data_IF_568797313577
#
_entry.id   IF_568797313577
#
_cell.length_a   1.000
_cell.length_b   1.000
_cell.length_c   1.000
_cell.angle_alpha   90.00
_cell.angle_beta   90.00
_cell.angle_gamma   90.00
#
_symmetry.space_group_name_H-M   'P 1'
#
loop_
_entity.id
_entity.type
_entity.pdbx_description
1 polymer ?
#
# COMPACT_ATOMS: atom_id res chain seq x y z
N UNK A 1 -21.58 -13.24 -21.60
CA UNK A 1 -20.70 -12.85 -22.56
C UNK A 1 -21.35 -11.75 -22.61
N UNK A 2 -20.09 -10.57 -22.87
CA UNK A 2 -20.09 -9.15 -22.96
C UNK A 2 -21.11 -9.06 -24.57
N UNK A 3 -21.76 -8.15 -24.47
CA UNK A 3 -22.56 -8.10 -25.63
C UNK A 3 -21.79 -7.51 -26.76
N UNK A 4 -21.12 -6.46 -26.43
CA UNK A 4 -20.10 -6.15 -27.87
C UNK A 4 -19.22 -7.34 -27.96
N UNK A 5 -18.96 -7.92 -27.00
CA UNK A 5 -17.98 -9.28 -27.93
C UNK A 5 -18.77 -9.67 -28.95
N UNK A 6 -19.64 -10.37 -28.58
CA UNK A 6 -20.51 -11.27 -29.66
C UNK A 6 -21.12 -10.51 -30.90
N UNK A 7 -21.34 -8.71 -30.78
CA UNK A 7 -21.75 -8.22 -31.63
C UNK A 7 -20.01 -8.14 -32.92
N UNK A 8 -18.61 -8.00 -32.02
CA UNK A 8 -17.82 -7.19 -32.79
C UNK A 8 -17.38 -9.24 -33.18
N UNK A 9 -18.03 -9.83 -32.90
CA UNK A 9 -17.21 -11.09 -33.45
C UNK A 9 -18.56 -11.73 -34.49
N UNK A 10 -19.23 -11.54 -34.47
CA UNK A 10 -20.76 -11.82 -35.43
C UNK A 10 -21.88 -10.68 -36.06
N UNK A 11 -20.74 -10.56 -37.39
CA UNK A 11 -21.16 -9.79 -38.30
C UNK A 11 -22.86 -9.78 -38.76
N UNK A 12 -23.89 -10.73 -38.64
CA UNK A 12 -24.94 -10.84 -38.70
C UNK A 12 -25.82 -10.17 -37.52
N UNK A 13 -25.26 -10.64 -36.50
CA UNK A 13 -25.96 -10.06 -34.99
C UNK A 13 -25.91 -8.58 -34.86
N UNK A 14 -24.56 -8.32 -35.63
CA UNK A 14 -24.22 -6.65 -35.59
C UNK A 14 -25.09 -5.74 -36.41
N UNK A 15 -25.50 -6.37 -37.45
CA UNK A 15 -26.31 -6.07 -38.89
C UNK A 15 -27.99 -6.02 -38.01
N UNK A 16 -28.08 -7.00 -37.37
CA UNK A 16 -29.26 -6.90 -37.08
C UNK A 16 -29.90 -6.31 -35.75
N UNK A 17 -29.12 -5.78 -34.82
CA UNK A 17 -29.09 -4.88 -33.70
C UNK A 17 -28.54 -3.44 -34.30
N UNK A 18 -28.03 -3.04 -35.50
CA UNK A 18 -27.98 -1.50 -36.48
C UNK A 18 -29.05 -1.47 -36.82
N UNK A 19 -30.00 -2.38 -37.41
CA UNK A 19 -31.32 -2.34 -37.93
C UNK A 19 -32.66 -1.58 -36.92
N UNK A 20 -32.17 -1.66 -35.80
CA UNK A 20 -32.91 -1.24 -34.87
C UNK A 20 -32.86 0.31 -34.12
N UNK A 21 -31.76 0.18 -34.78
CA UNK A 21 -31.14 1.87 -34.61
C UNK A 21 -31.82 3.31 -35.89
N UNK A 22 -32.16 4.40 -35.65
CA UNK A 22 -31.93 5.41 -36.66
C UNK A 22 -30.47 5.80 -37.12
N UNK A 23 -30.06 6.16 -38.52
CA UNK A 23 -28.78 6.35 -38.95
C UNK A 23 -28.11 7.49 -38.30
N UNK A 24 -29.07 8.23 -37.94
CA UNK A 24 -27.93 9.39 -36.49
C UNK A 24 -27.91 8.48 -35.86
N UNK A 25 -28.34 7.81 -35.01
CA UNK A 25 -27.89 6.93 -34.23
C UNK A 25 -26.63 5.98 -34.10
N UNK A 26 -26.67 5.25 -35.26
CA UNK A 26 -25.59 4.52 -35.54
C UNK A 26 -24.27 5.74 -36.00
N UNK A 27 -24.43 6.46 -36.61
CA UNK A 27 -23.27 7.69 -36.74
C UNK A 27 -22.82 7.85 -35.32
N UNK A 28 -23.68 8.53 -34.66
CA UNK A 28 -23.37 8.94 -32.98
C UNK A 28 -22.15 7.26 -31.93
N UNK A 29 -23.10 6.13 -32.50
CA UNK A 29 -22.33 5.52 -31.97
C UNK A 29 -20.96 5.11 -32.34
N UNK A 30 -20.95 5.20 -33.33
CA UNK A 30 -19.61 4.67 -34.48
C UNK A 30 -18.91 6.00 -33.93
N UNK A 31 -18.99 6.90 -33.78
CA UNK A 31 -18.11 8.12 -32.99
C UNK A 31 -17.39 8.02 -31.92
N UNK A 32 -18.14 7.53 -31.47
CA UNK A 32 -18.64 7.72 -29.52
C UNK A 32 -17.40 6.19 -29.66
N UNK A 33 -17.25 4.55 -30.34
CA UNK A 33 -16.62 4.11 -30.40
C UNK A 33 -15.31 4.03 -31.13
N UNK A 34 -14.85 5.02 -32.11
CA UNK A 34 -13.82 5.67 -32.55
C UNK A 34 -12.73 6.73 -31.39
N UNK A 35 -13.41 7.14 -30.52
CA UNK A 35 -12.94 8.12 -29.71
C UNK A 35 -12.62 7.10 -28.40
N UNK A 36 -13.06 6.09 -28.32
CA UNK A 36 -13.01 5.32 -27.27
C UNK A 36 -12.05 4.32 -27.48
N UNK A 37 -11.66 4.00 -29.20
CA UNK A 37 -10.67 3.16 -29.61
C UNK A 37 -8.97 3.35 -29.56
N UNK A 38 -9.35 5.13 -29.70
CA UNK A 38 -8.40 5.88 -29.72
C UNK A 38 -7.66 6.05 -28.56
N UNK A 39 -8.60 6.70 -26.88
CA UNK A 39 -7.91 6.63 -26.08
C UNK A 39 -7.50 4.65 -25.91
N UNK A 40 -8.20 3.81 -25.72
CA UNK A 40 -7.52 2.44 -25.43
C UNK A 40 -5.92 2.26 -26.21
N UNK A 41 -5.79 2.88 -27.38
CA UNK A 41 -4.43 2.72 -28.45
C UNK A 41 -3.58 3.60 -27.83
N UNK A 42 -4.02 4.86 -27.27
CA UNK A 42 -3.07 5.55 -27.11
C UNK A 42 -2.43 5.55 -25.29
N UNK A 43 -3.38 4.83 -24.39
CA UNK A 43 -3.23 3.71 -23.26
C UNK A 43 -2.43 2.70 -23.28
N UNK A 44 -2.79 1.76 -24.55
CA UNK A 44 -1.72 0.35 -24.74
C UNK A 44 -0.57 0.72 -25.12
N UNK A 45 -0.27 1.96 -26.44
CA UNK A 45 1.03 2.94 -26.52
C UNK A 45 1.89 3.39 -25.59
N UNK A 46 1.14 4.10 -24.50
CA UNK A 46 1.79 4.41 -23.58
C UNK A 46 2.18 3.26 -22.16
N UNK A 47 1.91 1.94 -22.44
CA UNK A 47 2.11 0.99 -21.30
C UNK A 47 2.94 0.06 -21.98
N UNK A 48 3.47 0.35 -23.60
CA UNK A 48 4.17 -0.25 -24.17
C UNK A 48 5.71 0.38 -23.96
N UNK A 49 5.16 1.78 -24.38
CA UNK A 49 6.59 2.91 -24.19
C UNK A 49 6.91 2.94 -22.48
N UNK A 50 6.17 2.50 -21.36
CA UNK A 50 6.60 2.49 -20.32
C UNK A 50 7.79 1.03 -20.09
N UNK A 51 6.70 -0.01 -20.28
CA UNK A 51 7.64 -1.49 -20.15
C UNK A 51 8.51 -1.39 -21.02
N UNK A 52 8.69 -0.62 -22.25
CA UNK A 52 10.43 -0.45 -23.13
C UNK A 52 11.29 0.32 -22.71
N UNK A 53 10.64 1.46 -21.78
CA UNK A 53 11.46 2.23 -20.74
C UNK A 53 12.08 1.44 -19.35
N UNK A 54 11.33 0.60 -19.02
CA UNK A 54 11.26 0.04 -18.12
C UNK A 54 12.38 -1.49 -18.68
N UNK A 55 12.52 -2.04 -19.14
CA UNK A 55 13.35 -3.02 -19.61
C UNK A 55 15.00 -2.36 -20.32
N UNK A 56 14.83 -1.28 -20.98
CA UNK A 56 16.33 -0.36 -21.40
C UNK A 56 16.95 -0.31 -20.31
N UNK A 57 16.60 0.08 -18.35
CA UNK A 57 16.65 0.72 -17.73
C UNK A 57 17.20 -0.50 -17.10
N UNK A 58 16.54 -1.32 -17.27
CA UNK A 58 17.02 -2.66 -16.20
C UNK A 58 18.45 -3.28 -17.20
N UNK A 59 18.29 -3.10 -18.13
CA UNK A 59 19.70 -3.79 -19.31
C UNK A 59 20.71 -3.08 -18.60
N UNK A 60 20.55 -1.31 -18.43
CA UNK A 60 21.80 -0.20 -18.48
C UNK A 60 22.11 -0.96 -17.06
N UNK A 61 21.12 -0.96 -16.31
CA UNK A 61 21.93 -1.34 -14.98
C UNK A 61 22.31 -3.07 -14.66
N UNK A 62 21.65 -3.62 -15.42
CA UNK A 62 22.89 -5.05 -15.76
C UNK A 62 24.04 -5.22 -15.76
N UNK A 63 23.94 -3.94 -17.25
CA UNK A 63 25.36 -3.28 -17.63
C UNK A 63 26.28 -3.18 -16.95
N UNK A 64 25.84 -2.05 -16.27
CA UNK A 64 26.74 -1.26 -14.71
C UNK A 64 27.01 -2.29 -13.79
N UNK A 65 25.97 -2.95 -13.18
CA UNK A 65 26.76 -3.64 -11.97
C UNK A 65 27.72 -4.88 -12.85
N UNK A 66 27.72 -5.16 -14.06
CA UNK A 66 28.50 -6.77 -14.86
C UNK A 66 29.70 -5.86 -14.53
N UNK A 67 29.67 -4.79 -15.00
CA UNK A 67 31.22 -3.58 -15.58
C UNK A 67 31.39 -3.38 -13.69
N UNK A 68 31.20 -3.04 -12.69
CA UNK A 68 31.16 -3.00 -11.66
C UNK A 68 32.23 -4.32 -10.70
N UNK A 69 32.06 -5.78 -11.16
CA UNK A 69 32.12 -6.55 -10.65
C UNK A 69 31.77 -7.18 -9.71
N UNK A 70 30.20 -6.64 -9.18
CA UNK A 70 29.08 -6.74 -7.98
C UNK A 70 28.37 -7.90 -8.25
N UNK A 71 28.23 -8.30 -7.91
CA UNK A 71 27.45 -9.99 -7.69
C UNK A 71 25.72 -9.36 -7.26
N UNK A 72 24.66 -9.91 -8.04
CA UNK A 72 23.11 -9.67 -7.69
C UNK A 72 22.97 -9.61 -5.98
N UNK A 73 23.80 -11.02 -5.95
CA UNK A 73 23.89 -10.72 -4.00
C UNK A 73 24.24 -10.03 -3.53
N UNK A 74 25.33 -9.62 -3.59
CA UNK A 74 25.59 -8.12 -2.79
C UNK A 74 24.90 -6.89 -3.15
N UNK A 75 24.28 -6.12 -3.66
CA UNK A 75 23.63 -5.47 -4.07
C UNK A 75 21.90 -6.34 -3.45
N UNK A 76 21.62 -6.99 -3.61
CA UNK A 76 20.52 -7.61 -2.68
C UNK A 76 20.75 -7.02 -1.03
N UNK A 77 22.27 -7.46 -0.58
CA UNK A 77 22.45 -7.22 0.88
C UNK A 77 22.38 -6.01 1.23
N UNK A 78 23.00 -4.97 0.13
CA UNK A 78 22.44 -3.66 0.61
C UNK A 78 21.28 -2.81 0.35
N UNK A 79 20.38 -3.37 0.23
CA UNK A 79 19.10 -2.76 -0.14
C UNK A 79 18.24 -3.87 1.07
N UNK A 80 18.81 -5.21 1.68
CA UNK A 80 18.00 -6.05 2.58
C UNK A 80 17.52 -4.94 3.98
N UNK A 81 16.45 -4.66 4.53
CA UNK A 81 16.05 -4.11 5.40
C UNK A 81 17.12 -4.30 6.51
N UNK A 82 18.01 -4.02 7.40
CA UNK A 82 18.63 -4.07 8.80
C UNK A 82 17.41 -4.35 9.76
N UNK A 83 17.06 -5.63 9.73
CA UNK A 83 16.38 -6.34 10.92
C UNK A 83 16.50 -5.13 11.92
N UNK A 84 15.84 -4.07 12.42
CA UNK A 84 15.87 -3.31 13.24
C UNK A 84 15.20 -4.39 14.78
N UNK A 85 16.27 -4.10 16.14
CA UNK A 85 15.93 -5.05 17.23
C UNK A 85 14.70 -5.26 18.01
N UNK A 86 14.35 -6.47 17.66
CA UNK A 86 12.87 -6.97 17.99
C UNK A 86 12.49 -5.91 19.00
N UNK A 87 11.78 -4.96 19.36
CA UNK A 87 11.11 -4.05 20.38
C UNK A 87 10.69 -5.39 21.47
N UNK A 88 11.30 -5.09 22.49
CA UNK A 88 10.77 -5.83 23.38
C UNK A 88 9.41 -5.98 23.94
N UNK A 89 8.97 -7.00 24.23
CA UNK A 89 7.40 -7.36 24.98
C UNK A 89 6.68 -6.22 25.69
N UNK A 90 5.79 -5.50 25.12
CA UNK A 90 4.88 -4.73 26.13
C UNK A 90 5.35 -5.26 28.01
N UNK A 91 5.02 -5.16 28.92
CA UNK A 91 5.16 -5.62 30.07
C UNK A 91 3.53 -4.76 30.37
N UNK A 92 2.76 -5.67 31.40
CA UNK A 92 1.58 -5.09 31.82
C UNK A 92 2.05 -4.00 33.16
N UNK A 93 0.53 -2.96 33.24
CA UNK A 93 1.28 -2.41 34.39
C UNK A 93 1.21 -3.05 35.41
N UNK A 94 1.52 -2.83 36.33
CA UNK A 94 1.69 -3.32 37.71
C UNK A 94 1.36 -2.10 39.05
N UNK A 95 1.13 -1.12 39.30
CA UNK A 95 0.57 -0.29 39.59
C UNK A 95 -0.36 0.83 39.24
N UNK A 96 -1.60 1.34 39.57
CA UNK A 96 -2.72 2.37 39.34
C UNK A 96 -2.86 3.27 39.95
N UNK A 97 -2.66 4.31 39.96
CA UNK A 97 -2.91 5.75 40.81
C UNK A 97 -3.71 6.98 40.26
N UNK A 98 -4.99 7.17 40.85
CA UNK A 98 -5.75 8.35 40.60
C UNK A 98 -5.23 10.05 41.09
N UNK A 99 -4.75 11.01 40.50
CA UNK A 99 -4.61 12.12 41.03
C UNK A 99 -5.69 12.93 40.26
N UNK A 100 -6.30 14.04 41.06
CA UNK A 100 -6.74 14.79 40.33
C UNK A 100 -7.32 14.74 38.78
N UNK A 101 -8.66 13.65 39.32
CA UNK A 101 -9.27 12.51 38.56
C UNK A 101 -8.97 12.08 37.10
N UNK A 102 -7.26 11.76 36.82
CA UNK A 102 -6.64 11.08 35.66
C UNK A 102 -6.16 10.51 36.32
N UNK A 103 -6.23 8.87 35.63
CA UNK A 103 -5.51 7.60 35.79
C UNK A 103 -4.06 7.17 35.56
N UNK A 104 -3.31 7.51 36.60
CA UNK A 104 -1.63 6.92 35.74
C UNK A 104 -1.61 5.44 36.40
N UNK A 105 -0.92 4.99 35.50
CA UNK A 105 -0.43 3.46 35.29
C UNK A 105 1.39 2.82 34.98
N UNK A 106 2.09 2.31 35.85
CA UNK A 106 3.34 1.95 35.57
C UNK A 106 3.93 0.52 36.09
N UNK A 107 3.91 -0.12 35.03
CA UNK A 107 4.97 -1.41 35.21
C UNK A 107 5.62 -1.62 36.37
N UNK A 108 6.07 -0.49 37.00
CA UNK A 108 7.46 -1.24 37.79
C UNK A 108 8.80 -1.43 37.87
N UNK A 109 8.92 -0.96 36.25
CA UNK A 109 10.08 -0.92 35.60
C UNK A 109 10.67 0.44 35.37
N UNK A 110 11.74 0.67 35.78
CA UNK A 110 12.50 2.12 35.21
C UNK A 110 12.34 2.81 36.36
N UNK A 111 12.07 4.23 36.46
CA UNK A 111 12.15 5.55 36.99
C UNK A 111 11.20 5.54 37.30
N UNK A 112 10.97 6.03 38.57
CA UNK A 112 9.22 5.95 39.14
C UNK A 112 8.73 7.06 38.71
N UNK A 113 7.23 7.11 38.00
CA UNK A 113 7.10 8.61 37.68
C UNK A 113 6.67 9.47 38.72
N UNK A 114 6.38 10.88 38.66
CA UNK A 114 6.65 11.49 39.53
C UNK A 114 5.46 11.71 40.50
N UNK A 115 4.40 11.02 39.93
CA UNK A 115 2.88 11.20 40.98
C UNK A 115 2.99 9.94 41.94
N UNK A 116 3.65 8.90 41.49
CA UNK A 116 4.06 7.47 42.19
C UNK A 116 5.06 7.67 43.65
N UNK A 117 5.77 8.49 42.66
CA UNK A 117 6.67 9.34 43.93
C UNK A 117 6.53 10.15 45.21
N UNK A 118 5.57 11.32 44.82
CA UNK A 118 4.59 11.76 45.58
C UNK A 118 3.72 11.17 46.51
N UNK A 119 3.27 10.37 46.10
CA UNK A 119 1.90 9.30 46.59
C UNK A 119 3.03 8.50 47.52
N UNK A 120 4.14 8.07 47.32
CA UNK A 120 4.88 7.38 48.12
C UNK A 120 6.04 8.48 49.50
N UNK A 121 6.03 8.95 48.56
CA UNK A 121 6.59 10.45 49.93
C UNK A 121 5.62 10.92 50.83
N UNK A 122 4.10 11.41 50.21
CA UNK A 122 3.37 11.23 51.42
C UNK A 122 3.01 10.26 52.48
N UNK A 123 3.98 9.33 52.64
CA UNK A 123 4.14 8.39 53.39
C UNK A 123 3.22 6.89 52.93
N UNK A 124 2.28 6.99 52.13
CA UNK A 124 2.13 5.83 51.40
C UNK A 124 2.73 4.52 50.88
N UNK A 125 1.93 3.52 51.73
CA UNK A 125 2.91 2.37 51.04
C UNK A 125 2.47 1.91 49.39
N UNK A 126 3.40 1.17 48.72
CA UNK A 126 3.57 0.62 47.54
C UNK A 126 2.20 -0.23 47.21
N UNK A 127 2.09 -0.86 48.15
CA UNK A 127 1.10 -2.15 47.93
C UNK A 127 -0.73 -0.89 47.68
N UNK A 128 -0.70 -0.49 48.42
CA UNK A 128 -1.73 0.85 48.05
C UNK A 128 -2.26 1.29 46.57
N UNK A 129 -1.44 0.95 45.82
CA UNK A 129 -1.48 1.37 44.40
C UNK A 129 -0.98 -0.21 43.58
N UNK A 130 -1.03 -0.87 44.22
CA UNK A 130 -0.93 -2.05 43.66
C UNK A 130 -1.96 -2.76 42.87
N UNK A 131 -1.76 -3.29 41.19
CA UNK A 131 -2.69 -3.65 40.86
C UNK A 131 -3.33 -4.80 41.14
N UNK A 132 -4.19 -5.43 41.69
CA UNK A 132 -4.85 -6.81 42.21
C UNK A 132 -5.10 -7.72 40.49
#
# INVERSE_FOLDING_TARGET
MSLLLELASNKAKARAAAKELTVAQLENLIAGFNNALEKVKEEEAAREAEQAMKSARAEEIATLIAKSGLTMEEIALLTAPKAGAAKGKTVEPKYRLTVDGEVHEWTGRGRTPKVFQEHFDAGNSRESVEIK
#
